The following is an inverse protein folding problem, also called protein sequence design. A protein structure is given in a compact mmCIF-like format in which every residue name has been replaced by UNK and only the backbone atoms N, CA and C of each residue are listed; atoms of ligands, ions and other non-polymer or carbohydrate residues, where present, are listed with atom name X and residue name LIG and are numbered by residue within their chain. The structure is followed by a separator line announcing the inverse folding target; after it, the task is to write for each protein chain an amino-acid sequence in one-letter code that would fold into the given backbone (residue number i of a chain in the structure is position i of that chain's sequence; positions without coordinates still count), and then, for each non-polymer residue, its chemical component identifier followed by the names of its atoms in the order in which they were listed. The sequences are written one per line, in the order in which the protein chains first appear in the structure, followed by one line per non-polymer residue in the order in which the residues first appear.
data_IF_510964497452
#
_entry.id   IF_510964497452
#
_cell.length_a   1.000
_cell.length_b   1.000
_cell.length_c   1.000
_cell.angle_alpha   90.00
_cell.angle_beta   90.00
_cell.angle_gamma   90.00
#
_symmetry.space_group_name_H-M   'P 1'
#
loop_
_entity.id
_entity.type
_entity.pdbx_description
1 polymer ?
#
# COMPACT_ATOMS: atom_id res chain seq x y z
N UNK A 1 17.59 -7.85 15.11
CA UNK A 1 16.27 -7.27 15.20
C UNK A 1 15.61 -7.86 15.94
N UNK A 2 14.68 -7.16 17.03
CA UNK A 2 13.66 -8.28 17.73
C UNK A 2 12.01 -7.11 17.83
N UNK A 3 11.24 -8.21 17.33
CA UNK A 3 9.79 -7.68 17.56
C UNK A 3 8.93 -7.96 17.75
N UNK A 4 7.71 -7.58 18.87
CA UNK A 4 6.73 -7.79 19.23
C UNK A 4 5.48 -7.58 18.86
N UNK A 5 4.75 -8.08 18.36
CA UNK A 5 3.19 -7.18 18.09
C UNK A 5 2.32 -8.87 18.10
N UNK A 6 1.18 -8.05 18.30
CA UNK A 6 -0.23 -9.02 18.39
C UNK A 6 -0.44 -9.08 17.09
N UNK A 7 -0.84 -10.25 16.66
CA UNK A 7 -0.98 -11.09 15.10
C UNK A 7 -2.27 -10.80 14.65
N UNK A 8 -3.22 -10.19 15.19
CA UNK A 8 -4.00 -9.43 14.06
C UNK A 8 -3.24 -7.89 13.70
N UNK A 9 -2.87 -7.18 14.33
CA UNK A 9 -2.25 -5.68 13.77
C UNK A 9 -1.08 -6.78 12.73
N UNK A 10 -0.24 -7.71 12.59
CA UNK A 10 0.55 -8.12 11.99
C UNK A 10 0.00 -8.41 11.01
N UNK A 11 -0.96 -9.35 10.77
CA UNK A 11 -2.29 -10.12 9.70
C UNK A 11 -2.70 -8.66 8.47
N UNK A 12 -3.31 -7.31 9.34
CA UNK A 12 -3.88 -6.38 8.81
C UNK A 12 -2.74 -5.49 8.06
N UNK A 13 -1.77 -5.44 8.32
CA UNK A 13 -0.26 -4.85 8.00
C UNK A 13 -0.01 -5.65 6.37
N UNK A 14 0.39 -6.85 6.90
CA UNK A 14 0.95 -7.86 5.69
C UNK A 14 -0.09 -7.81 5.31
N UNK A 15 -1.44 -8.17 5.21
CA UNK A 15 -2.40 -8.29 4.13
C UNK A 15 -3.20 -6.94 2.99
N UNK A 16 -2.89 -5.49 3.88
CA UNK A 16 -2.19 -4.02 2.75
C UNK A 16 -1.34 -4.45 1.79
N UNK A 17 -0.28 -4.64 2.45
CA UNK A 17 1.35 -4.57 2.17
C UNK A 17 1.30 -5.65 0.67
N UNK A 18 0.80 -6.84 0.77
CA UNK A 18 0.65 -7.92 -0.24
C UNK A 18 0.14 -7.01 -1.42
N UNK A 19 -0.72 -6.05 -1.07
CA UNK A 19 -1.03 -5.53 -2.37
C UNK A 19 -0.33 -4.63 -3.67
N UNK A 20 0.85 -4.11 -2.94
CA UNK A 20 2.20 -3.83 -3.74
C UNK A 20 3.19 -5.01 -3.97
N UNK A 21 2.78 -6.14 -3.52
CA UNK A 21 3.73 -7.26 -4.08
C UNK A 21 3.58 -7.46 -5.22
N UNK A 22 4.50 -7.77 -6.39
CA UNK A 22 4.86 -8.21 -7.66
C UNK A 22 4.42 -9.50 -8.39
N UNK A 23 3.16 -9.97 -8.95
CA UNK A 23 3.14 -11.54 -9.40
C UNK A 23 4.35 -11.98 -9.88
N UNK A 24 4.76 -11.28 -10.47
CA UNK A 24 5.87 -11.73 -11.36
C UNK A 24 7.03 -10.35 -11.51
N UNK A 25 8.60 -10.67 -11.02
CA UNK A 25 9.22 -9.62 -11.47
C UNK A 25 10.80 -10.13 -11.81
N UNK A 26 11.73 -9.65 -12.49
CA UNK A 26 13.04 -9.48 -12.58
C UNK A 26 13.80 -9.05 -11.35
N UNK A 27 13.50 -8.65 -10.18
CA UNK A 27 13.78 -8.08 -9.32
C UNK A 27 13.30 -9.16 -8.08
N UNK A 28 14.15 -10.09 -7.45
CA UNK A 28 13.61 -10.79 -6.34
C UNK A 28 13.67 -10.17 -4.95
N UNK A 29 14.24 -8.57 -4.99
CA UNK A 29 13.40 -8.03 -3.52
C UNK A 29 12.52 -7.31 -3.76
N UNK A 30 11.49 -7.43 -4.99
CA UNK A 30 10.56 -6.85 -4.67
C UNK A 30 9.57 -7.91 -4.29
N UNK A 31 9.64 -9.14 -4.41
CA UNK A 31 8.88 -10.18 -3.51
C UNK A 31 8.78 -10.38 -2.20
N UNK A 32 9.57 -9.31 -1.77
CA UNK A 32 9.63 -9.69 0.12
C UNK A 32 8.39 -7.90 0.18
N UNK A 33 8.68 -8.65 1.88
CA UNK A 33 8.32 -6.99 2.77
C UNK A 33 9.45 -6.62 3.22
N UNK A 34 9.73 -5.35 3.28
CA UNK A 34 10.95 -4.63 3.89
C UNK A 34 10.12 -4.77 5.60
N UNK A 35 10.82 -5.58 6.35
CA UNK A 35 10.38 -4.91 8.06
C UNK A 35 11.68 -3.85 8.26
N UNK A 36 10.82 -2.84 8.71
CA UNK A 36 11.81 -1.99 9.15
C UNK A 36 11.79 -1.64 10.74
N UNK A 37 12.55 -1.96 11.22
CA UNK A 37 12.51 -1.77 12.83
C UNK A 37 13.42 -0.14 13.39
N UNK A 38 14.28 0.46 12.40
CA UNK A 38 15.57 0.98 13.06
C UNK A 38 15.39 2.11 13.83
N UNK A 39 13.93 2.98 13.55
CA UNK A 39 13.02 4.21 14.30
C UNK A 39 12.79 3.25 15.21
N UNK A 40 11.17 4.29 15.66
CA UNK A 40 10.80 4.02 16.82
C UNK A 40 9.46 3.36 16.80
N UNK A 41 9.51 3.04 15.40
CA UNK A 41 8.15 2.53 14.65
C UNK A 41 8.07 1.33 13.69
N UNK A 42 7.70 0.09 13.46
CA UNK A 42 7.67 -1.14 13.18
C UNK A 42 7.05 -0.57 11.96
N UNK A 43 8.00 -0.39 10.75
CA UNK A 43 7.64 -0.06 9.53
C UNK A 43 7.35 -1.55 8.42
N UNK A 44 6.19 -1.66 7.30
CA UNK A 44 6.20 -3.03 6.26
C UNK A 44 6.22 -2.28 5.12
N UNK A 45 7.04 -2.37 4.09
CA UNK A 45 7.22 -1.56 3.00
C UNK A 45 7.02 -2.66 2.17
N UNK A 46 6.54 -2.51 0.49
CA UNK A 46 6.14 -3.47 -0.36
C UNK A 46 6.36 -2.10 -1.83
N UNK A 47 7.08 -2.90 -2.74
CA UNK A 47 7.17 -1.95 -3.68
C UNK A 47 6.76 -3.19 -5.04
N UNK A 48 6.11 -2.32 -5.83
CA UNK A 48 5.98 -3.37 -7.37
C UNK A 48 6.70 -2.04 -8.59
N UNK A 49 7.13 -0.90 -8.35
CA UNK A 49 7.85 0.03 -8.82
C UNK A 49 6.60 1.03 -10.04
N UNK A 50 5.17 0.53 -9.65
CA UNK A 50 4.13 1.32 -10.03
C UNK A 50 3.22 1.86 -8.69
N UNK A 51 3.27 0.79 -7.92
CA UNK A 51 2.61 1.09 -6.66
C UNK A 51 3.30 0.70 -5.39
N UNK A 52 3.49 1.71 -4.37
CA UNK A 52 4.27 1.23 -3.03
C UNK A 52 3.66 1.43 -2.10
N UNK A 53 3.48 0.82 -0.53
CA UNK A 53 2.84 0.05 0.08
C UNK A 53 3.42 0.94 1.36
N UNK A 54 3.23 1.50 2.31
CA UNK A 54 3.80 1.87 3.47
C UNK A 54 2.73 1.43 5.00
N UNK A 55 3.38 0.50 5.77
CA UNK A 55 1.75 0.61 6.88
C UNK A 55 2.91 0.46 8.25
N UNK A 56 2.23 1.05 8.96
CA UNK A 56 2.86 1.06 10.45
C UNK A 56 1.87 0.56 11.24
N UNK A 57 2.72 -0.70 12.07
CA UNK A 57 2.35 -1.32 12.77
C UNK A 57 2.36 -1.68 14.28
N UNK A 58 1.66 -1.50 14.85
CA UNK A 58 1.42 -1.94 16.58
C UNK A 58 2.20 -2.54 16.84
N UNK A 59 3.60 -2.35 17.94
CA UNK A 59 3.93 -3.40 18.54
C UNK A 59 5.46 -2.54 19.38
N UNK A 60 6.00 -3.80 19.99
CA UNK A 60 7.18 -3.59 20.72
C UNK A 60 8.54 -3.53 19.99
N UNK A 61 9.06 -2.75 19.92
CA UNK A 61 10.93 -2.96 19.71
C UNK A 61 11.83 -2.99 20.78
N UNK A 62 12.32 -4.30 20.37
CA UNK A 62 13.30 -4.74 21.72
C UNK A 62 14.73 -4.35 21.43
N UNK A 63 14.66 -4.64 20.18
CA UNK A 63 16.00 -4.25 19.03
C UNK A 63 15.95 -4.03 17.58
N UNK A 64 16.25 -3.55 17.26
CA UNK A 64 16.24 -2.55 16.07
C UNK A 64 17.00 -3.08 15.17
N UNK A 65 16.96 -3.02 13.94
CA UNK A 65 17.10 -3.36 12.95
C UNK A 65 16.26 -3.49 11.67
N UNK A 66 16.77 -4.37 10.43
CA UNK A 66 15.80 -4.15 9.13
C UNK A 66 16.23 -5.86 8.66
N UNK A 67 14.84 -6.02 7.52
CA UNK A 67 15.19 -7.27 7.19
C UNK A 67 14.07 -7.36 6.19
N UNK A 68 14.19 -8.28 4.91
CA UNK A 68 13.54 -7.88 3.47
C UNK A 68 13.05 -9.63 4.01
N UNK A 69 11.33 -10.62 4.03
CA UNK A 69 11.03 -11.64 3.70
C UNK A 69 10.82 -11.55 2.67
N UNK A 70 10.26 -12.85 1.96
CA UNK A 70 9.16 -13.56 1.40
C UNK A 70 7.96 -13.24 1.69
N UNK A 71 7.09 -12.28 1.09
CA UNK A 71 6.07 -11.64 1.57
C UNK A 71 5.14 -12.78 1.60
N UNK A 72 4.76 -13.73 0.66
CA UNK A 72 3.88 -15.01 0.59
C UNK A 72 4.19 -15.95 1.52
N UNK A 73 5.46 -16.14 1.93
CA UNK A 73 5.75 -17.09 2.79
C UNK A 73 5.65 -16.58 4.46
N UNK A 74 5.87 -15.41 4.51
CA UNK A 74 5.60 -14.58 5.81
C UNK A 74 4.17 -14.82 6.00
N UNK A 75 2.89 -13.93 4.94
CA UNK A 75 1.99 -14.02 5.25
C UNK A 75 1.39 -15.40 5.36
N UNK A 76 1.44 -16.50 4.91
CA UNK A 76 1.01 -18.08 4.97
C UNK A 76 1.43 -18.17 6.27
N UNK A 77 2.53 -17.57 7.54
CA UNK A 77 2.65 -18.40 8.50
C UNK A 77 2.02 -17.18 9.54
N UNK A 78 2.09 -15.95 9.37
CA UNK A 78 1.28 -15.02 10.62
C UNK A 78 -0.24 -15.82 9.88
N UNK A 79 -1.06 -15.77 8.95
CA UNK A 79 -2.48 -16.31 8.99
C UNK A 79 -2.42 -17.41 9.84
N UNK A 80 -1.47 -18.38 9.98
CA UNK A 80 -1.66 -19.48 10.61
C UNK A 80 -1.54 -19.75 11.79
N UNK A 81 -0.91 -18.40 12.68
CA UNK A 81 -0.57 -18.76 14.09
C UNK A 81 -1.61 -18.29 15.03
N UNK A 82 -1.62 -18.56 16.12
CA UNK A 82 -2.60 -18.30 17.03
C UNK A 82 -3.05 -16.56 16.84
N UNK A 83 -3.95 -16.75 17.88
CA UNK A 83 -4.39 -15.08 18.19
C UNK A 83 -3.63 -15.21 19.18
N UNK A 84 -2.42 -14.44 19.15
CA UNK A 84 -1.69 -13.86 20.57
C UNK A 84 -0.45 -13.28 20.03
N UNK A 85 0.22 -12.90 20.73
CA UNK A 85 1.54 -12.35 20.84
C UNK A 85 2.58 -12.81 20.15
N UNK A 86 3.39 -12.29 18.69
CA UNK A 86 3.93 -12.98 17.78
C UNK A 86 5.29 -12.25 17.99
N UNK A 87 6.43 -12.87 18.31
CA UNK A 87 7.81 -12.33 18.54
C UNK A 87 8.59 -12.96 17.01
N UNK A 88 9.47 -11.37 16.48
CA UNK A 88 9.74 -12.00 15.15
C UNK A 88 11.46 -11.30 15.70
N UNK A 89 12.37 -12.52 15.79
CA UNK A 89 13.39 -12.08 15.80
C UNK A 89 14.41 -12.36 14.50
N UNK A 90 15.26 -11.63 14.74
CA UNK A 90 16.47 -11.84 13.09
C UNK A 90 17.98 -11.88 13.82
N UNK A 91 18.59 -12.50 12.91
CA UNK A 91 19.98 -13.22 13.35
C UNK A 91 21.09 -12.45 12.34
N UNK A 92 22.68 -12.27 12.76
CA UNK A 92 23.50 -12.27 11.65
C UNK A 92 23.08 -12.64 10.59
N UNK A 93 23.12 -14.05 10.38
CA UNK A 93 22.85 -14.49 9.02
C UNK A 93 21.37 -14.24 8.15
N UNK A 94 20.66 -13.39 8.20
CA UNK A 94 19.61 -12.72 7.97
C UNK A 94 18.69 -13.68 8.08
N UNK A 95 18.81 -14.23 8.86
CA UNK A 95 17.41 -15.27 9.02
C UNK A 95 16.57 -14.84 10.14
N UNK A 96 15.29 -15.31 9.26
CA UNK A 96 14.40 -14.75 10.92
C UNK A 96 13.23 -15.76 11.74
N UNK A 97 13.29 -15.94 12.65
CA UNK A 97 12.63 -16.77 13.45
C UNK A 97 11.59 -16.06 13.97
N UNK A 98 10.32 -16.89 13.95
CA UNK A 98 8.77 -16.09 13.98
C UNK A 98 8.29 -17.07 15.31
N UNK A 99 7.93 -16.96 16.29
CA UNK A 99 7.22 -17.86 18.05
C UNK A 99 6.37 -16.97 17.77
N UNK A 100 5.30 -17.54 18.18
CA UNK A 100 3.84 -17.59 18.82
C UNK A 100 3.19 -18.87 19.49
N UNK A 101 3.15 -18.39 20.59
CA UNK A 101 3.52 -19.69 22.19
C UNK A 101 4.20 -21.03 22.14
N UNK A 102 3.63 -21.83 21.23
CA UNK A 102 4.52 -23.40 20.89
C UNK A 102 4.75 -23.26 19.44
N UNK A 103 4.39 -22.49 18.88
CA UNK A 103 5.10 -22.70 17.34
C UNK A 103 6.03 -21.81 16.94
N UNK A 104 6.81 -22.33 16.17
CA UNK A 104 7.94 -21.61 16.32
C UNK A 104 8.23 -21.60 14.49
N UNK A 105 8.45 -20.83 13.53
CA UNK A 105 8.84 -21.32 12.17
C UNK A 105 9.91 -19.97 12.29
N UNK A 106 11.00 -20.60 10.87
CA UNK A 106 12.32 -20.17 10.43
C UNK A 106 12.44 -19.83 9.25
N UNK A 107 13.08 -18.51 8.28
CA UNK A 107 12.84 -17.84 7.19
C UNK A 107 14.01 -17.62 7.00
N UNK A 108 14.69 -17.63 5.63
CA UNK A 108 15.88 -16.88 5.11
C UNK A 108 15.62 -15.52 4.91
N UNK A 109 16.31 -14.83 5.29
CA UNK A 109 15.25 -12.65 4.66
C UNK A 109 16.41 -12.85 3.73
N UNK A 110 16.35 -11.11 3.17
CA UNK A 110 17.26 -10.76 2.52
C UNK A 110 17.44 -9.31 3.17
N UNK A 111 19.06 -8.84 2.66
CA UNK A 111 18.85 -7.33 2.99
C UNK A 111 18.43 -6.53 3.46
N UNK A 112 17.89 -5.73 4.33
CA UNK A 112 16.37 -4.71 3.56
C UNK A 112 17.45 -3.00 3.03
N UNK A 113 18.77 -3.05 3.41
CA UNK A 113 19.41 -1.85 2.38
C UNK A 113 19.16 -2.41 0.94
N UNK A 114 19.29 -3.62 0.61
CA UNK A 114 18.72 -3.65 -0.73
C UNK A 114 17.56 -3.22 -1.36
N UNK A 115 17.10 -3.21 -0.73
CA UNK A 115 15.10 -2.74 -0.76
C UNK A 115 15.15 -1.50 -1.55
N UNK A 116 14.47 -1.34 -2.53
CA UNK A 116 13.93 -0.11 -2.94
C UNK A 116 12.83 0.73 -2.80
N UNK A 117 13.42 1.41 -1.58
CA UNK A 117 12.31 2.36 -0.97
C UNK A 117 11.74 3.25 -1.73
N UNK A 118 10.27 3.77 -0.86
CA UNK A 118 9.54 4.62 -1.90
C UNK A 118 10.07 6.07 -1.91
N UNK A 119 9.92 7.02 -2.58
CA UNK A 119 10.29 8.45 -2.37
C UNK A 119 9.56 9.24 -1.92
N UNK A 120 10.17 9.96 -0.67
CA UNK A 120 9.29 10.88 0.20
C UNK A 120 9.01 11.94 -0.86
N UNK A 121 7.40 11.98 0.28
CA UNK A 121 6.74 12.96 -0.40
C UNK A 121 6.73 13.60 0.92
N UNK A 122 7.01 14.86 0.02
CA UNK A 122 6.63 16.18 1.12
C UNK A 122 5.36 16.66 1.11
N UNK A 123 4.77 16.80 2.58
CA UNK A 123 3.30 17.33 2.98
C UNK A 123 3.18 18.38 2.46
N UNK A 124 2.97 18.97 0.70
CA UNK A 124 1.91 20.01 0.58
C UNK A 124 0.90 19.97 0.72
N UNK A 125 -0.20 20.51 0.08
CA UNK A 125 -1.49 20.96 -0.47
C UNK A 125 -1.98 19.22 -0.50
N UNK A 126 -2.65 18.76 0.31
CA UNK A 126 -3.59 17.29 0.12
C UNK A 126 -4.96 17.70 -0.16
N UNK A 127 -5.56 16.91 -0.92
CA UNK A 127 -7.06 16.77 -1.05
C UNK A 127 -7.33 16.23 0.33
N UNK A 128 -8.51 16.21 1.01
CA UNK A 128 -9.14 15.41 1.90
C UNK A 128 -10.36 14.97 1.81
N UNK A 129 -10.59 13.97 1.57
CA UNK A 129 -12.12 13.31 1.45
C UNK A 129 -12.68 12.03 2.07
N UNK A 130 -13.51 11.53 2.16
CA UNK A 130 -13.79 10.34 2.90
C UNK A 130 -13.74 9.41 2.43
N UNK A 131 -13.12 8.04 3.03
CA UNK A 131 -12.59 6.98 2.03
C UNK A 131 -13.97 6.49 1.86
N UNK A 132 -15.07 6.41 1.73
CA UNK A 132 -16.37 5.77 1.37
C UNK A 132 -16.61 6.44 0.27
N UNK A 133 -16.16 7.83 -0.21
CA UNK A 133 -16.51 8.78 -1.10
C UNK A 133 -15.14 8.05 -1.88
N UNK A 134 -14.74 8.46 -1.85
CA UNK A 134 -13.08 8.10 -3.13
C UNK A 134 -13.61 6.10 -3.55
N UNK A 135 -13.94 5.35 -2.72
CA UNK A 135 -14.31 4.08 -2.68
C UNK A 135 -14.76 4.25 -3.97
N UNK A 136 -16.55 4.85 -3.33
CA UNK A 136 -17.43 4.44 -4.46
C UNK A 136 -17.31 5.68 -5.86
N UNK A 137 -16.91 6.48 -5.74
CA UNK A 137 -15.94 7.20 -7.41
C UNK A 137 -15.35 6.23 -7.82
N UNK A 138 -14.42 5.58 -7.26
CA UNK A 138 -13.87 4.68 -8.32
C UNK A 138 -14.36 3.43 -8.59
N UNK A 139 -15.26 2.83 -7.39
CA UNK A 139 -16.33 1.95 -7.89
C UNK A 139 -17.10 2.36 -9.30
N UNK A 140 -17.92 3.64 -9.54
CA UNK A 140 -18.41 3.90 -10.52
C UNK A 140 -17.98 4.42 -12.01
N UNK A 141 -16.27 4.46 -12.17
CA UNK A 141 -15.65 4.69 -13.33
C UNK A 141 -14.82 3.72 -13.42
N UNK A 142 -13.96 2.88 -13.04
CA UNK A 142 -13.02 1.84 -12.90
C UNK A 142 -13.51 0.50 -14.01
N UNK A 143 -14.82 0.33 -14.64
CA UNK A 143 -14.72 -0.44 -15.54
C UNK A 143 -15.16 -0.36 -16.89
N UNK A 144 -14.97 1.23 -16.91
CA UNK A 144 -14.34 1.79 -18.73
C UNK A 144 -13.01 2.05 -18.63
N UNK A 145 -12.43 1.86 -17.77
CA UNK A 145 -10.89 1.72 -18.08
C UNK A 145 -10.27 0.55 -19.33
N UNK A 146 -9.24 0.85 -20.26
CA UNK A 146 -9.57 0.22 -21.00
C UNK A 146 -8.40 -1.11 -20.24
N UNK A 147 -8.61 -2.43 -21.15
CA UNK A 147 -8.17 -3.34 -20.41
C UNK A 147 -6.30 -3.71 -20.95
N UNK A 148 -6.24 -3.00 -21.95
CA UNK A 148 -4.79 -3.30 -23.25
C UNK A 148 -5.10 -2.54 -24.26
N UNK A 149 -4.30 -1.01 -23.76
CA UNK A 149 -4.10 -0.14 -25.00
C UNK A 149 -2.82 0.18 -25.10
N UNK A 150 -2.40 0.63 -26.73
CA UNK A 150 -1.41 0.76 -26.68
C UNK A 150 -1.27 2.41 -26.27
N UNK A 151 -2.37 3.07 -25.57
CA UNK A 151 -2.37 4.45 -24.84
C UNK A 151 -2.01 4.35 -23.87
N UNK A 152 -1.61 3.90 -22.69
CA UNK A 152 -1.45 3.85 -21.42
C UNK A 152 -1.95 4.72 -20.23
N UNK A 153 -2.52 5.92 -20.97
CA UNK A 153 -3.38 6.77 -20.39
C UNK A 153 -4.79 6.53 -20.17
N UNK A 154 -5.68 5.41 -21.08
CA UNK A 154 -6.22 4.70 -21.14
C UNK A 154 -6.42 3.82 -20.20
N UNK A 155 -5.82 3.33 -19.57
CA UNK A 155 -5.62 2.52 -18.74
C UNK A 155 -5.89 2.36 -17.12
N UNK A 156 -5.55 3.80 -16.83
CA UNK A 156 -5.75 4.45 -15.74
C UNK A 156 -7.06 5.52 -15.85
N UNK A 157 -7.33 5.88 -14.68
CA UNK A 157 -8.69 7.29 -14.43
C UNK A 157 -7.37 8.39 -14.11
N UNK A 158 -8.05 9.75 -15.25
CA UNK A 158 -8.36 10.95 -14.94
C UNK A 158 -8.92 11.37 -13.36
N UNK A 159 -8.15 11.88 -12.47
CA UNK A 159 -8.51 12.87 -11.91
C UNK A 159 -8.29 14.47 -11.55
N UNK A 160 -9.73 15.09 -11.91
CA UNK A 160 -9.09 16.66 -12.25
C UNK A 160 -9.36 16.74 -10.72
N UNK A 161 -8.65 18.02 -10.40
CA UNK A 161 -9.29 18.95 -9.27
C UNK A 161 -9.40 20.03 -9.96
N UNK A 162 -10.89 21.00 -9.83
CA UNK A 162 -10.59 22.32 -10.81
C UNK A 162 -11.66 23.04 -9.42
N UNK A 163 -11.45 24.76 -8.97
CA UNK A 163 -12.10 25.07 -8.18
C UNK A 163 -12.23 24.32 -6.91
N UNK A 164 -13.60 23.76 -6.07
CA UNK A 164 -14.27 23.16 -5.51
C UNK A 164 -14.89 21.77 -5.64
N UNK A 165 -14.35 20.94 -7.39
CA UNK A 165 -14.62 19.75 -7.68
C UNK A 165 -13.69 18.82 -7.61
N UNK A 166 -13.92 18.18 -7.44
CA UNK A 166 -13.11 16.57 -7.84
C UNK A 166 -13.82 15.76 -9.07
N UNK A 167 -13.39 15.41 -10.10
CA UNK A 167 -14.15 14.86 -11.11
C UNK A 167 -13.18 13.79 -11.34
N UNK A 168 -13.12 12.38 -11.54
CA UNK A 168 -12.73 10.87 -12.09
C UNK A 168 -13.79 10.97 -13.41
N UNK A 169 -12.90 10.65 -14.50
CA UNK A 169 -13.20 10.37 -15.68
C UNK A 169 -11.98 8.74 -16.43
N UNK A 170 -12.52 8.02 -16.57
CA UNK A 170 -12.28 6.72 -17.30
C UNK A 170 -13.30 6.58 -18.72
N UNK A 171 -12.28 5.89 -19.65
CA UNK A 171 -12.22 5.56 -21.14
C UNK A 171 -12.07 4.32 -21.44
N UNK A 172 -12.15 3.92 -22.63
CA UNK A 172 -12.10 2.88 -23.45
C UNK A 172 -11.83 3.00 -24.81
N UNK A 173 -12.50 3.89 -25.33
CA UNK A 173 -12.96 4.55 -26.82
C UNK A 173 -14.23 4.02 -27.33
N UNK A 174 -14.83 3.39 -25.93
CA UNK A 174 -16.23 2.72 -26.84
C UNK A 174 -17.38 3.15 -25.65
N UNK A 175 -16.29 3.63 -24.35
CA UNK A 175 -17.99 4.21 -23.34
C UNK A 175 -17.07 5.19 -22.45
N UNK A 176 -17.65 5.95 -21.55
CA UNK A 176 -16.76 6.38 -20.85
C UNK A 176 -17.61 7.08 -19.63
N UNK A 177 -16.91 6.69 -18.36
CA UNK A 177 -17.70 7.47 -16.97
C UNK A 177 -17.11 8.05 -16.48
N UNK A 178 -17.73 8.63 -16.00
CA UNK A 178 -17.91 10.18 -15.29
C UNK A 178 -18.33 10.29 -14.08
N UNK A 179 -17.70 10.43 -12.74
CA UNK A 179 -17.81 10.94 -11.59
C UNK A 179 -17.36 12.04 -10.99
N UNK A 180 -18.19 13.02 -11.11
CA UNK A 180 -18.14 14.61 -10.14
C UNK A 180 -18.73 14.91 -8.14
N UNK A 181 -17.55 15.36 -8.13
CA UNK A 181 -18.36 15.77 -6.87
C UNK A 181 -18.00 17.36 -5.97
N UNK A 182 -18.48 17.58 -5.20
CA UNK A 182 -18.04 18.70 -4.66
C UNK A 182 -17.26 18.98 -3.48
N UNK A 183 -16.29 19.48 -3.71
CA UNK A 183 -15.54 19.25 -2.32
C UNK A 183 -15.48 20.25 -1.04
N UNK A 184 -15.10 20.49 0.19
CA UNK A 184 -15.53 21.69 0.91
C UNK A 184 -14.94 22.77 0.93
N UNK A 185 -14.23 22.82 0.69
CA UNK A 185 -13.02 23.87 0.18
C UNK A 185 -12.38 23.84 -1.63
N UNK A 186 -12.35 25.12 -1.91
CA UNK A 186 -11.14 24.98 -2.94
C UNK A 186 -10.02 24.62 -2.85
N UNK A 187 -9.54 24.02 -3.71
CA UNK A 187 -7.96 23.36 -4.09
C UNK A 187 -7.23 24.18 -5.81
N UNK A 188 -5.88 23.87 -5.48
CA UNK A 188 -5.26 24.30 -6.92
C UNK A 188 -6.07 23.32 -7.68
N UNK A 189 -5.78 23.84 -9.34
CA UNK A 189 -6.49 23.23 -10.43
C UNK A 189 -4.93 22.27 -10.27
N UNK A 190 -5.86 20.35 -10.66
CA UNK A 190 -4.49 19.81 -10.86
C UNK A 190 -5.38 18.72 -11.56
N UNK A 191 -4.23 17.92 -12.42
CA UNK A 191 -4.31 16.69 -13.43
C UNK A 191 -3.58 15.92 -12.87
N UNK A 192 -4.45 14.69 -13.33
CA UNK A 192 -2.95 13.32 -12.78
C UNK A 192 -4.33 12.01 -13.31
N UNK A 193 -3.60 11.19 -14.15
CA UNK A 193 -3.95 9.81 -14.56
C UNK A 193 -3.50 8.99 -13.14
N UNK A 194 -4.25 8.06 -12.52
CA UNK A 194 -3.76 7.32 -11.90
C UNK A 194 -3.69 5.85 -12.41
N UNK A 195 -2.69 4.76 -12.45
CA UNK A 195 -3.34 3.75 -13.27
C UNK A 195 -4.69 2.98 -12.25
N UNK A 196 -5.60 1.98 -13.32
CA UNK A 196 -6.65 1.53 -12.57
C UNK A 196 -6.17 0.40 -11.75
N UNK A 197 -4.76 -0.84 -12.41
CA UNK A 197 -4.46 -1.33 -11.36
C UNK A 197 -4.04 -0.90 -9.95
N UNK A 198 -3.28 0.20 -9.58
CA UNK A 198 -3.06 1.11 -8.37
C UNK A 198 -4.62 1.31 -7.90
N UNK A 199 -5.68 1.87 -8.19
CA UNK A 199 -7.20 2.19 -7.83
C UNK A 199 -7.76 1.24 -7.43
N UNK A 200 -7.88 0.00 -8.46
CA UNK A 200 -7.92 -1.16 -7.85
C UNK A 200 -7.52 -2.17 -6.64
N UNK A 201 -6.48 -1.53 -6.26
CA UNK A 201 -6.09 -2.27 -5.03
C UNK A 201 -6.19 -1.35 -4.39
N UNK A 202 -6.66 -0.06 -4.20
CA UNK A 202 -6.66 1.20 -3.13
C UNK A 202 -8.08 1.19 -2.72
N UNK A 203 -9.11 0.92 -3.65
CA UNK A 203 -10.36 0.20 -3.68
C UNK A 203 -10.78 -0.86 -2.40
N UNK A 204 -9.73 -1.23 -2.53
CA UNK A 204 -9.85 -2.65 -1.70
C UNK A 204 -9.13 -2.57 -0.08
N UNK A 205 -8.02 -1.52 -0.03
CA UNK A 205 -7.79 -1.00 1.31
C UNK A 205 -8.84 0.11 2.19
N UNK A 206 -9.37 0.64 1.15
CA UNK A 206 -10.09 1.71 2.07
C UNK A 206 -11.45 1.62 2.55
N UNK A 207 -11.78 1.71 3.79
CA UNK A 207 -12.80 1.41 4.82
C UNK A 207 -13.83 1.53 3.82
N UNK A 208 -15.20 0.93 4.42
CA UNK A 208 -16.67 1.65 3.91
C UNK A 208 -17.28 2.66 4.79
N UNK A 209 -16.47 3.28 5.81
CA UNK A 209 -17.10 4.22 6.72
C UNK A 209 -16.80 5.44 6.29
N UNK A 210 -18.04 6.47 6.67
CA UNK A 210 -18.00 7.53 6.00
C UNK A 210 -17.25 8.61 6.55
N UNK A 211 -16.63 8.38 8.20
CA UNK A 211 -16.03 9.18 8.69
C UNK A 211 -14.59 8.99 8.85
N UNK A 212 -14.09 7.87 8.34
CA UNK A 212 -12.94 7.40 7.67
C UNK A 212 -12.31 8.48 6.86
N UNK A 213 -11.26 9.00 6.99
CA UNK A 213 -10.52 10.12 5.71
C UNK A 213 -9.68 9.62 4.97
N UNK A 214 -9.46 9.76 4.02
CA UNK A 214 -8.05 9.76 3.03
C UNK A 214 -7.63 11.14 2.66
N UNK A 215 -6.12 11.35 2.57
CA UNK A 215 -5.46 12.54 1.93
C UNK A 215 -5.02 11.94 0.97
N UNK A 216 -5.37 12.86 0.04
CA UNK A 216 -4.36 12.56 -1.37
C UNK A 216 -3.36 13.49 -1.87
N UNK A 217 -2.19 13.28 -2.12
CA UNK A 217 -1.35 13.94 -2.33
C UNK A 217 -1.06 14.00 -3.47
N UNK A 218 -0.60 14.83 -4.40
CA UNK A 218 0.40 14.93 -5.99
C UNK A 218 1.38 15.44 -5.47
N UNK A 219 2.28 15.23 -6.27
CA UNK A 219 4.26 16.04 -6.65
C UNK A 219 3.94 16.02 -8.21
N UNK A 220 3.09 16.43 -8.68
CA UNK A 220 2.84 16.60 -10.05
C UNK A 220 3.84 17.90 -10.74
N UNK A 221 5.33 18.21 -10.65
CA UNK A 221 5.71 19.16 -11.19
C UNK A 221 5.58 19.22 -12.78
N UNK A 222 4.39 19.75 -13.54
CA UNK A 222 4.93 20.18 -15.04
C UNK A 222 5.60 21.11 -14.85
#
# INVERSE_FOLDING_TARGET
MKIICQKINLLKSVNISLKAVPSKTTMPILECILIDATTNQIKFTTNDMELGIETIVDGTIEEKGIIALDAKIFYEIIRRLPDNTVTIKTDEKLTATITCEKAKFTIPGKSGEDFAYLPLIEKEESLTISQFTLKEMIRQTIFSIASNETNKLMTGELFEIKNNYLKIVSLDGHRIAIRRMELKKDYADRKVVVPGKTLNEISKILSGEIDDIVNILSLIHI
#
